data_IF_267753037765
#
_entry.id   IF_267753037765
#
_cell.length_a   1.000
_cell.length_b   1.000
_cell.length_c   1.000
_cell.angle_alpha   90.00
_cell.angle_beta   90.00
_cell.angle_gamma   90.00
#
_symmetry.space_group_name_H-M   'P 1'
#
loop_
_entity.id
_entity.type
_entity.pdbx_description
1 polymer ?
#
# COMPACT_ATOMS: atom_id res chain seq x y z
N UNK A 1 3.68 -22.46 1.82
CA UNK A 1 3.86 -20.97 1.43
C UNK A 1 5.01 -20.20 1.51
N UNK A 2 5.83 -19.69 0.97
CA UNK A 2 7.16 -18.72 1.61
C UNK A 2 6.50 -17.13 2.31
N UNK A 3 7.19 -16.97 3.57
CA UNK A 3 7.05 -16.55 4.39
C UNK A 3 7.30 -14.92 3.53
N UNK A 4 6.27 -13.79 3.75
CA UNK A 4 6.74 -12.83 2.12
C UNK A 4 7.58 -12.03 3.55
N UNK A 5 8.85 -11.22 2.62
CA UNK A 5 9.56 -10.50 3.92
C UNK A 5 8.72 -8.83 3.96
N UNK A 6 7.96 -8.35 3.35
CA UNK A 6 7.73 -6.97 3.17
C UNK A 6 5.66 -7.59 3.03
N UNK A 7 5.00 -7.11 4.44
CA UNK A 7 3.39 -6.57 4.02
C UNK A 7 3.05 -5.64 4.07
N UNK A 8 2.68 -5.24 2.77
CA UNK A 8 1.94 -3.62 2.40
C UNK A 8 0.43 -4.14 2.35
N UNK A 9 0.38 -3.12 3.66
CA UNK A 9 -0.99 -2.99 3.88
C UNK A 9 -1.62 -1.65 3.43
N UNK A 10 -2.77 -1.98 2.95
CA UNK A 10 -3.48 -1.16 1.85
C UNK A 10 -4.77 -0.66 2.57
N UNK A 11 -5.06 0.21 3.71
CA UNK A 11 -6.31 0.20 4.27
C UNK A 11 -7.26 1.33 3.16
N UNK A 12 -8.80 0.95 3.02
CA UNK A 12 -9.34 0.88 1.93
C UNK A 12 -10.93 1.43 2.34
N UNK A 13 -11.29 2.47 1.97
CA UNK A 13 -12.42 3.19 2.44
C UNK A 13 -13.00 4.20 1.65
N UNK A 14 -13.90 3.55 0.11
CA UNK A 14 -14.60 4.18 -0.61
C UNK A 14 -13.53 5.17 -1.07
N UNK A 15 -12.42 3.80 -1.77
CA UNK A 15 -11.10 4.54 -2.84
C UNK A 15 -11.50 3.62 -4.19
N UNK A 16 -12.78 3.54 -4.57
CA UNK A 16 -12.78 2.67 -5.43
C UNK A 16 -11.99 3.10 -7.26
N UNK A 17 -11.89 4.91 -7.04
CA UNK A 17 -11.20 5.47 -8.21
C UNK A 17 -9.52 4.87 -8.24
N UNK A 18 -9.44 5.08 -7.05
CA UNK A 18 -7.95 4.86 -7.10
C UNK A 18 -7.05 3.37 -6.71
N UNK A 19 -8.26 2.82 -5.88
CA UNK A 19 -7.40 1.30 -5.73
C UNK A 19 -6.54 0.76 -6.46
N UNK A 20 -7.67 0.63 -7.99
CA UNK A 20 -7.11 -0.53 -9.20
C UNK A 20 -5.36 0.14 -9.28
N UNK A 21 -4.92 1.34 -9.24
CA UNK A 21 -3.78 2.09 -9.78
C UNK A 21 -2.90 2.06 -8.46
N UNK A 22 -3.60 2.09 -7.52
CA UNK A 22 -2.19 1.35 -5.94
C UNK A 22 -2.08 0.02 -6.29
N UNK A 23 -2.82 -1.25 -6.70
CA UNK A 23 -2.52 -2.05 -6.59
C UNK A 23 -1.65 -2.45 -7.46
N UNK A 24 -1.86 -1.97 -9.33
CA UNK A 24 -0.69 -2.39 -9.93
C UNK A 24 0.39 -1.95 -9.88
N UNK A 25 0.45 -0.21 -9.08
CA UNK A 25 1.99 -0.16 -8.82
C UNK A 25 2.81 -0.47 -7.57
N UNK A 26 2.01 -1.39 -6.90
CA UNK A 26 2.68 -2.60 -5.88
C UNK A 26 3.31 -3.53 -6.56
N UNK A 27 2.25 -4.15 -7.24
CA UNK A 27 2.42 -5.76 -8.35
C UNK A 27 3.57 -4.84 -9.08
N UNK A 28 4.04 -4.00 -9.63
CA UNK A 28 4.85 -3.27 -10.59
C UNK A 28 6.51 -3.10 -9.68
N UNK A 29 6.52 -3.24 -8.21
CA UNK A 29 7.88 -3.18 -7.66
C UNK A 29 8.57 -4.45 -7.86
N UNK A 30 9.58 -3.52 -8.20
CA UNK A 30 10.92 -4.36 -8.65
C UNK A 30 11.47 -5.31 -7.51
N UNK A 31 11.36 -5.07 -6.12
CA UNK A 31 11.27 -6.22 -4.46
C UNK A 31 9.78 -7.01 -5.32
N UNK A 32 9.55 -8.15 -5.14
CA UNK A 32 8.72 -9.21 -5.29
C UNK A 32 7.86 -10.16 -4.32
N UNK A 33 9.63 -9.97 -3.22
CA UNK A 33 8.96 -10.88 -1.74
C UNK A 33 7.83 -10.14 -1.17
N UNK A 34 6.85 -9.61 -1.64
CA UNK A 34 5.78 -8.89 -0.34
C UNK A 34 4.19 -10.06 -0.53
N UNK A 35 3.66 -9.41 0.01
CA UNK A 35 2.16 -9.82 0.19
C UNK A 35 1.44 -8.27 0.63
N UNK A 36 0.59 -8.01 0.06
CA UNK A 36 -0.41 -6.95 -0.40
C UNK A 36 -2.12 -7.31 0.23
N UNK A 37 -2.16 -6.76 1.36
CA UNK A 37 -2.88 -6.65 2.41
C UNK A 37 -4.49 -5.69 1.75
N UNK A 38 -5.21 -5.76 1.30
CA UNK A 38 -6.52 -4.76 1.39
C UNK A 38 -7.02 -4.74 2.35
N UNK A 39 -7.35 -3.65 2.96
CA UNK A 39 -8.56 -3.86 4.91
C UNK A 39 -9.46 -2.48 4.12
N UNK A 40 -10.56 -3.58 3.62
CA UNK A 40 -12.00 -2.98 3.13
C UNK A 40 -12.56 -2.40 4.52
N UNK A 41 -12.49 -1.01 4.82
CA UNK A 41 -13.31 -0.55 6.51
C UNK A 41 -14.77 -0.14 6.47
N UNK A 42 -15.39 -1.65 5.67
CA UNK A 42 -17.10 -0.98 5.71
C UNK A 42 -17.40 -0.03 4.35
N UNK A 43 -16.38 -0.29 3.56
CA UNK A 43 -17.03 1.15 2.11
C UNK A 43 -17.70 1.01 1.52
N UNK A 44 -18.83 1.43 1.24
CA UNK A 44 -20.33 2.25 0.96
C UNK A 44 -20.20 1.75 -0.81
N UNK A 45 -19.16 2.59 -1.10
CA UNK A 45 -19.19 2.39 -3.19
C UNK A 45 -18.82 1.10 -3.45
N UNK A 46 -17.61 0.88 -4.56
CA UNK A 46 -17.53 -0.84 -5.08
C UNK A 46 -16.34 -1.08 -4.82
N UNK A 47 -15.83 -0.77 -3.75
CA UNK A 47 -14.56 -0.76 -3.70
C UNK A 47 -14.22 -2.08 -2.81
N UNK A 48 -15.06 -2.49 -1.61
CA UNK A 48 -15.18 -4.22 -1.38
C UNK A 48 -14.88 -4.77 -2.63
N UNK A 49 -15.91 -5.10 -3.60
CA UNK A 49 -15.90 -5.87 -4.62
C UNK A 49 -14.64 -5.40 -5.19
N UNK A 50 -13.75 -4.42 -5.31
CA UNK A 50 -12.55 -4.30 -5.96
C UNK A 50 -11.68 -5.29 -5.10
N UNK A 51 -11.64 -5.06 -3.87
CA UNK A 51 -11.03 -5.78 -3.18
C UNK A 51 -11.08 -6.99 -3.57
N UNK A 52 -12.20 -8.00 -3.49
CA UNK A 52 -12.17 -9.49 -4.02
C UNK A 52 -11.45 -9.66 -5.59
N UNK A 53 -12.23 -8.80 -6.22
CA UNK A 53 -11.55 -8.75 -7.99
C UNK A 53 -10.21 -8.83 -7.83
N UNK A 54 -9.41 -8.31 -7.25
CA UNK A 54 -7.90 -7.88 -6.79
C UNK A 54 -7.63 -8.99 -6.35
N UNK A 55 -7.98 -9.77 -5.28
CA UNK A 55 -7.31 -10.60 -4.75
C UNK A 55 -7.27 -12.42 -5.39
N UNK A 56 -8.40 -12.21 -6.01
CA UNK A 56 -9.01 -13.45 -7.00
C UNK A 56 -7.19 -13.28 -7.98
N UNK A 57 -7.30 -12.40 -8.49
CA UNK A 57 -6.01 -12.14 -9.73
C UNK A 57 -4.35 -12.62 -9.39
N UNK A 58 -4.41 -12.39 -7.61
CA UNK A 58 -2.64 -12.76 -7.42
C UNK A 58 -2.84 -13.37 -6.15
N UNK A 59 -2.04 -14.00 -5.66
CA UNK A 59 -1.66 -14.71 -4.55
C UNK A 59 -1.23 -14.26 -3.37
N UNK A 60 -0.77 -12.95 -4.22
CA UNK A 60 0.04 -11.81 -3.14
C UNK A 60 -1.01 -11.28 -2.63
N UNK A 61 -2.14 -11.30 -2.88
CA UNK A 61 -3.18 -10.48 -2.37
C UNK A 61 -3.97 -11.09 -1.75
N UNK A 62 -4.57 -10.70 -0.64
CA UNK A 62 -5.39 -10.86 0.17
C UNK A 62 -6.21 -9.85 0.87
N UNK A 63 -7.59 -9.82 0.44
CA UNK A 63 -8.92 -8.74 1.07
C UNK A 63 -9.35 -9.31 1.91
N UNK A 64 -9.76 -8.37 3.30
CA UNK A 64 -10.25 -8.38 4.25
C UNK A 64 -11.26 -7.12 4.07
N UNK A 65 -12.50 -7.83 4.79
CA UNK A 65 -14.08 -6.35 5.42
C UNK A 65 -13.75 -6.39 6.82
N UNK A 66 -14.21 -5.26 7.13
CA UNK A 66 -14.88 -5.40 8.53
C UNK A 66 -15.54 -4.04 8.70
N UNK A 67 -16.25 -3.82 9.93
CA UNK A 67 -17.29 -2.74 9.71
C UNK A 67 -16.36 -1.57 10.09
N UNK A 68 -16.66 -0.15 9.42
CA UNK A 68 -15.92 0.75 9.93
C UNK A 68 -15.69 0.70 11.29
N UNK A 69 -14.36 1.09 11.01
CA UNK A 69 -13.79 1.94 12.09
C UNK A 69 -12.46 2.92 12.13
N UNK A 70 -12.62 3.65 10.92
CA UNK A 70 -11.30 4.53 10.35
C UNK A 70 -10.19 3.82 9.92
N UNK A 71 -9.24 4.71 9.94
CA UNK A 71 -7.79 4.43 9.45
C UNK A 71 -7.13 3.92 10.40
N UNK A 72 -7.10 4.72 11.43
CA UNK A 72 -6.07 3.41 12.40
C UNK A 72 -6.35 1.97 12.72
N UNK A 73 -7.46 1.84 12.94
CA UNK A 73 -8.36 0.38 13.21
C UNK A 73 -8.09 -0.68 11.83
N UNK A 74 -8.31 0.00 10.76
CA UNK A 74 -7.68 -0.73 9.51
C UNK A 74 -6.19 -1.00 9.63
N UNK A 75 -5.38 0.10 10.04
CA UNK A 75 -4.11 -0.46 10.16
C UNK A 75 -4.14 -1.26 10.89
N UNK A 76 -4.37 -1.00 11.76
CA UNK A 76 -4.30 -2.02 13.54
C UNK A 76 -4.73 -3.63 12.73
N UNK A 77 -6.08 -3.82 12.04
CA UNK A 77 -6.14 -4.69 11.75
C UNK A 77 -5.03 -5.31 10.64
N UNK A 78 -4.57 -4.83 9.68
CA UNK A 78 -3.39 -5.29 8.97
C UNK A 78 -2.57 -5.39 9.78
N UNK A 79 -1.88 -5.46 10.31
CA UNK A 79 -1.25 -5.46 11.20
C UNK A 79 -0.81 -7.12 12.14
N UNK A 80 -2.11 -6.80 12.43
CA UNK A 80 -2.78 -8.25 13.03
C UNK A 80 -2.70 -9.43 12.35
N UNK A 81 -2.92 -9.35 11.13
CA UNK A 81 -2.82 -10.40 9.56
C UNK A 81 -1.51 -10.45 9.38
N UNK A 82 -0.91 -9.50 9.41
CA UNK A 82 0.39 -9.26 8.43
C UNK A 82 1.47 -10.67 9.10
N UNK A 83 1.85 -11.29 7.89
CA UNK A 83 3.27 -12.27 7.82
C UNK A 83 4.61 -11.77 7.78
N UNK A 84 4.68 -10.63 7.02
CA UNK A 84 6.00 -9.98 6.75
C UNK A 84 6.89 -9.87 7.92
N UNK A 85 8.14 -10.31 7.49
CA UNK A 85 9.10 -9.35 8.66
C UNK A 85 8.85 -8.07 8.61
N UNK A 86 8.79 -7.28 7.53
CA UNK A 86 8.51 -5.72 7.40
C UNK A 86 7.37 -4.91 7.00
N UNK A 87 6.97 -3.81 7.77
CA UNK A 87 5.43 -3.77 7.52
C UNK A 87 5.67 -2.59 6.42
N UNK A 88 5.11 -1.99 5.84
CA UNK A 88 4.75 -0.88 4.74
C UNK A 88 3.59 -0.63 4.50
N UNK A 89 3.09 0.76 5.16
CA UNK A 89 1.59 1.27 4.78
C UNK A 89 1.34 2.01 3.85
N UNK A 90 0.60 1.43 2.59
CA UNK A 90 0.15 2.58 1.42
C UNK A 90 -1.17 3.19 1.34
N UNK A 91 -1.22 4.09 1.56
CA UNK A 91 -2.47 5.13 1.35
C UNK A 91 -2.92 4.35 -0.19
N UNK A 92 -3.70 4.49 -0.30
CA UNK A 92 -4.75 4.21 -2.37
C UNK A 92 -4.42 5.48 -2.89
N UNK A 93 -5.06 6.52 -1.90
CA UNK A 93 -4.41 7.72 -3.06
C UNK A 93 -3.23 8.14 -3.12
N UNK A 94 -1.98 7.52 -2.95
CA UNK A 94 -0.65 7.93 -2.78
C UNK A 94 -0.15 7.52 -3.84
N UNK A 95 0.97 7.54 -4.84
CA UNK A 95 1.88 6.97 -5.62
C UNK A 95 3.15 6.73 -5.53
N UNK A 96 3.37 5.46 -5.75
CA UNK A 96 4.93 4.62 -4.84
C UNK A 96 5.89 4.46 -6.24
N UNK A 97 6.67 4.98 -6.40
CA UNK A 97 7.50 4.63 -7.09
C UNK A 97 7.96 3.20 -7.39
N UNK A 98 8.46 2.36 -8.82
CA UNK A 98 8.83 0.75 -8.55
C UNK A 98 9.89 0.40 -8.04
N UNK A 99 10.80 1.31 -7.43
CA UNK A 99 12.02 0.85 -6.25
C UNK A 99 11.94 0.85 -5.10
N UNK A 100 10.51 1.51 -4.83
CA UNK A 100 10.52 2.05 -3.37
C UNK A 100 10.90 1.20 -2.37
N UNK A 101 9.86 -0.55 -2.26
CA UNK A 101 10.05 -1.16 -1.25
C UNK A 101 12.04 -2.37 -1.72
N UNK A 102 12.48 -1.92 -3.03
CA UNK A 102 13.45 -2.80 -2.84
C UNK A 102 14.80 -1.44 -2.27
N UNK A 103 14.92 -0.50 -2.36
CA UNK A 103 15.51 0.62 -1.23
C UNK A 103 15.25 0.60 -0.22
N UNK A 104 14.07 0.58 0.52
CA UNK A 104 13.26 0.35 1.89
C UNK A 104 14.36 -0.82 2.08
N UNK A 105 14.13 -2.00 2.01
CA UNK A 105 14.26 -3.13 2.26
C UNK A 105 15.74 -3.52 1.91
N UNK A 106 16.55 -3.04 1.78
CA UNK A 106 17.86 -2.76 1.25
C UNK A 106 18.69 -1.98 2.35
N UNK A 107 17.78 -0.65 2.81
CA UNK A 107 18.67 -0.10 4.00
C UNK A 107 18.00 -1.24 5.42
N UNK A 108 17.39 -1.41 5.05
CA UNK A 108 16.86 -2.45 6.56
C UNK A 108 18.03 -3.39 6.65
N UNK A 109 17.92 -4.06 5.70
CA UNK A 109 18.90 -5.51 5.38
C UNK A 109 20.40 -4.95 5.96
N UNK A 110 20.73 -4.42 5.18
CA UNK A 110 22.19 -3.91 4.98
C UNK A 110 22.59 -3.43 6.30
N UNK A 111 21.99 -2.80 7.37
CA UNK A 111 22.39 -2.27 8.49
C UNK A 111 21.82 -2.84 9.71
N UNK A 112 20.73 -3.50 10.19
CA UNK A 112 19.94 -4.03 10.29
C UNK A 112 19.10 -3.19 11.31
N UNK A 113 18.34 -2.42 10.31
CA UNK A 113 17.71 -1.20 11.07
C UNK A 113 16.54 -1.72 11.38
N UNK A 114 15.52 -0.88 12.24
CA UNK A 114 14.32 -0.92 12.50
C UNK A 114 13.42 0.05 12.02
N UNK A 115 13.95 0.96 11.06
CA UNK A 115 13.03 1.76 10.44
C UNK A 115 13.82 2.35 9.32
N UNK A 116 13.09 2.31 8.36
CA UNK A 116 13.95 3.11 6.87
C UNK A 116 13.05 4.17 6.77
N UNK A 117 13.21 5.32 6.18
CA UNK A 117 12.14 6.07 5.66
C UNK A 117 12.58 6.76 4.26
N UNK A 118 11.66 7.27 3.74
CA UNK A 118 12.54 8.26 2.35
C UNK A 118 11.54 9.34 1.76
N UNK A 119 12.36 10.14 1.38
CA UNK A 119 11.61 11.60 0.76
C UNK A 119 10.10 11.17 0.28
N UNK A 120 9.52 12.08 -0.35
CA UNK A 120 8.40 12.21 -1.06
C UNK A 120 8.00 13.03 -1.67
N UNK A 121 7.38 13.02 -2.58
CA UNK A 121 7.19 14.38 -3.06
C UNK A 121 5.53 15.21 -3.33
N UNK A 122 5.30 15.78 -3.20
CA UNK A 122 3.70 15.93 -3.25
C UNK A 122 3.39 17.13 -4.58
N UNK A 123 2.40 16.35 -4.94
CA UNK A 123 1.98 16.77 -6.26
C UNK A 123 0.19 17.24 -6.04
N UNK A 124 0.39 18.64 -6.90
CA UNK A 124 -1.03 19.25 -6.85
C UNK A 124 -1.26 18.99 -8.22
N UNK A 125 -2.67 18.13 -8.67
CA UNK A 125 -3.25 17.11 -10.09
C UNK A 125 -4.30 18.25 -10.29
N UNK A 126 -5.09 18.85 -11.29
CA UNK A 126 -5.81 18.87 -11.79
C UNK A 126 -7.05 17.65 -11.59
N UNK A 127 -8.66 18.18 -12.02
CA UNK A 127 -9.52 16.97 -12.02
C UNK A 127 -9.68 16.14 -12.89
N UNK A 128 -8.46 16.02 -14.14
CA UNK A 128 -8.45 14.81 -14.93
C UNK A 128 -7.00 14.24 -14.05
N UNK A 129 -6.51 14.67 -13.06
CA UNK A 129 -5.32 13.81 -12.90
C UNK A 129 -4.02 14.67 -13.47
N UNK A 130 -4.33 15.78 -14.18
CA UNK A 130 -2.63 16.36 -14.48
C UNK A 130 -1.60 16.85 -13.25
N UNK A 131 -0.84 16.67 -13.69
CA UNK A 131 -0.01 17.55 -12.61
C UNK A 131 0.45 18.50 -13.08
N UNK A 132 -0.41 19.58 -12.09
CA UNK A 132 0.19 21.18 -11.89
C UNK A 132 1.29 21.69 -11.35
N UNK A 133 1.83 21.08 -10.57
CA UNK A 133 3.16 20.92 -9.82
C UNK A 133 3.60 20.42 -8.80
N UNK A 134 4.61 19.90 -8.82
CA UNK A 134 5.44 19.31 -7.99
C UNK A 134 6.88 19.45 -6.97
N UNK A 135 6.72 19.29 -5.62
CA UNK A 135 7.41 19.69 -5.11
C UNK A 135 8.14 18.14 -3.91
N UNK A 136 9.56 18.68 -3.84
CA UNK A 136 10.36 17.29 -3.46
C UNK A 136 10.42 18.10 -1.63
N UNK A 137 9.76 16.75 -0.97
CA UNK A 137 10.48 17.20 0.72
C UNK A 137 11.19 15.65 1.08
N UNK A 138 12.52 16.95 1.23
CA UNK A 138 12.79 15.94 2.23
C UNK A 138 13.10 15.67 3.82
N UNK A 139 12.83 14.65 3.81
CA UNK A 139 13.24 14.10 5.56
C UNK A 139 14.51 14.95 6.10
N UNK A 140 14.69 15.61 6.68
CA UNK A 140 15.55 16.34 7.33
C UNK A 140 16.29 15.58 8.67
#
# INVERSE_FOLDING_TARGET
>A
MKVPIVSVIVPCFNVEKYLYKCVNRLLEQSFQDIEILLIDDGSTDNTGGLCDELSDRSEIIRAYHKDNGGLSDARNFGLRVANGKYIYFCDPDDYVENTLLSALTYDMESINADLSICSYYMEIVDNVGKVLSSQALSLI
#
